data_IF_583913347901
#
_entry.id   IF_583913347901
#
_cell.length_a   1.000
_cell.length_b   1.000
_cell.length_c   1.000
_cell.angle_alpha   90.00
_cell.angle_beta   90.00
_cell.angle_gamma   90.00
#
_symmetry.space_group_name_H-M   'P 1'
#
loop_
_entity.id
_entity.type
_entity.pdbx_description
1 polymer ?
#
# COMPACT_ATOMS: atom_id res chain seq x y z
N UNK A 1 4.46 7.41 -11.29
CA UNK A 1 3.57 6.24 -11.13
C UNK A 1 2.13 6.70 -11.49
N UNK A 2 1.52 6.01 -11.84
CA UNK A 2 -0.01 5.91 -12.26
C UNK A 2 -1.00 6.70 -11.65
N UNK A 3 -1.39 8.02 -11.69
CA UNK A 3 -2.48 8.22 -10.90
C UNK A 3 -3.28 7.02 -10.12
N UNK A 4 -3.88 6.02 -11.08
CA UNK A 4 -4.60 5.53 -10.73
C UNK A 4 -3.92 3.69 -9.88
N UNK A 5 -4.56 3.80 -8.54
CA UNK A 5 -3.48 2.54 -8.18
C UNK A 5 -4.13 1.42 -8.64
N UNK A 6 -5.36 1.21 -9.81
CA UNK A 6 -5.82 -0.04 -10.13
C UNK A 6 -4.89 -1.15 -11.50
N UNK A 7 -4.10 0.64 -12.01
CA UNK A 7 -3.09 0.33 -12.49
C UNK A 7 -1.75 -0.04 -12.23
N UNK A 8 -1.64 -0.30 -10.95
CA UNK A 8 -0.22 -0.44 -10.34
C UNK A 8 0.34 -1.93 -10.71
N UNK A 9 1.55 -2.30 -10.96
CA UNK A 9 2.64 -3.34 -10.89
C UNK A 9 2.72 -3.85 -9.53
N UNK A 10 3.11 -4.81 -9.37
CA UNK A 10 3.68 -5.25 -7.98
C UNK A 10 4.83 -4.44 -7.98
N UNK A 11 5.53 -3.99 -9.01
CA UNK A 11 6.88 -2.97 -8.57
C UNK A 11 6.16 -1.51 -8.24
N UNK A 12 5.84 -1.43 -8.94
CA UNK A 12 4.73 0.02 -8.38
C UNK A 12 3.97 0.24 -6.84
N UNK A 13 3.41 -0.75 -6.55
CA UNK A 13 2.84 -0.96 -5.01
C UNK A 13 4.04 -1.27 -4.34
N UNK A 14 5.21 -1.95 -4.55
CA UNK A 14 6.28 -1.60 -3.17
C UNK A 14 6.69 -0.11 -3.22
N UNK A 15 7.37 0.40 -4.66
CA UNK A 15 7.86 1.98 -5.03
C UNK A 15 7.10 2.66 -3.93
N UNK A 16 5.59 2.39 -3.73
CA UNK A 16 4.83 3.82 -3.18
C UNK A 16 4.75 2.96 -1.68
N UNK A 17 4.73 1.87 -1.30
CA UNK A 17 5.50 0.98 0.21
C UNK A 17 6.47 1.87 0.01
N UNK A 18 7.27 2.08 -0.16
CA UNK A 18 8.67 2.22 0.43
C UNK A 18 8.62 3.96 0.67
N UNK A 19 7.67 4.58 -0.56
CA UNK A 19 7.77 6.31 -0.39
C UNK A 19 6.74 6.44 0.81
N UNK A 20 5.68 6.01 1.02
CA UNK A 20 4.64 5.79 1.99
C UNK A 20 5.34 6.10 3.50
N UNK A 21 5.94 4.71 3.42
CA UNK A 21 6.97 4.97 4.79
C UNK A 21 8.14 5.91 5.01
N UNK A 22 8.43 6.13 4.26
CA UNK A 22 9.55 7.63 4.51
C UNK A 22 8.55 8.93 4.18
N UNK A 23 7.52 9.01 3.69
CA UNK A 23 6.86 10.35 4.14
C UNK A 23 6.04 10.64 5.27
N UNK A 24 5.74 9.22 5.62
CA UNK A 24 4.58 9.44 6.96
C UNK A 24 5.44 8.92 7.87
N UNK A 25 6.73 8.26 8.05
CA UNK A 25 7.80 8.54 8.73
C UNK A 25 7.26 6.83 9.87
N UNK A 26 7.25 5.94 8.57
CA UNK A 26 5.94 4.31 9.55
C UNK A 26 6.88 3.52 9.59
N UNK A 27 6.80 2.50 10.66
CA UNK A 27 7.92 1.55 10.92
C UNK A 27 7.78 1.27 9.59
N UNK A 28 9.00 0.68 9.87
CA UNK A 28 9.80 -0.46 8.47
C UNK A 28 8.38 -1.38 8.04
N UNK A 29 8.17 -1.19 6.72
CA UNK A 29 6.93 -2.36 6.42
C UNK A 29 7.60 -3.25 5.38
N UNK A 30 7.42 -4.83 5.81
CA UNK A 30 8.36 -5.69 5.02
C UNK A 30 7.31 -5.27 3.76
N UNK A 31 8.30 -5.25 2.60
CA UNK A 31 7.78 -4.72 1.19
C UNK A 31 7.86 -6.05 0.61
N UNK A 32 8.46 -7.27 0.93
CA UNK A 32 8.78 -8.61 0.18
C UNK A 32 7.24 -9.28 0.38
N UNK A 33 6.25 -8.58 1.98
CA UNK A 33 5.06 -9.55 1.85
C UNK A 33 4.19 -8.63 0.98
N UNK A 34 4.52 -7.75 0.27
CA UNK A 34 3.64 -7.12 -0.85
C UNK A 34 3.91 -7.88 -1.83
N UNK A 35 5.06 -8.40 -2.40
CA UNK A 35 5.91 -8.65 -3.82
C UNK A 35 5.17 -9.40 -4.87
N UNK A 36 3.89 -9.80 -4.45
CA UNK A 36 3.01 -10.86 -5.69
C UNK A 36 1.72 -9.94 -5.98
N UNK A 37 1.51 -8.65 -4.77
CA UNK A 37 0.14 -7.98 -4.32
C UNK A 37 0.56 -7.14 -6.01
N UNK A 38 -0.73 -6.97 -6.84
CA UNK A 38 -0.54 -5.92 -7.55
C UNK A 38 -1.80 -4.82 -7.32
N UNK A 39 -1.77 -3.76 -8.10
CA UNK A 39 -2.85 -2.87 -7.99
C UNK A 39 -3.92 -2.83 -7.46
N UNK A 40 -4.81 -4.28 -8.12
CA UNK A 40 -5.70 -4.76 -8.26
C UNK A 40 -6.56 -5.47 -6.87
N UNK A 41 -5.50 -5.92 -6.84
CA UNK A 41 -5.49 -6.45 -4.82
C UNK A 41 -5.09 -5.80 -4.22
N UNK A 42 -4.65 -4.70 -4.28
CA UNK A 42 -4.27 -3.74 -3.49
C UNK A 42 -5.50 -2.85 -2.76
N UNK A 43 -6.23 -2.68 -4.30
CA UNK A 43 -7.40 -1.96 -4.25
C UNK A 43 -8.45 -2.87 -3.51
N UNK A 44 -8.68 -4.19 -3.54
CA UNK A 44 -9.81 -5.08 -2.54
C UNK A 44 -9.28 -5.71 -1.24
N UNK A 45 -8.51 -5.02 -1.26
CA UNK A 45 -7.62 -5.65 0.56
C UNK A 45 -8.95 -4.84 1.43
N UNK A 46 -9.02 -5.87 2.47
CA UNK A 46 -9.66 -4.48 3.29
C UNK A 46 -8.37 -4.15 4.61
N UNK A 47 -8.95 -3.52 5.41
CA UNK A 47 -8.36 -3.13 7.04
C UNK A 47 -7.68 -4.47 7.37
N UNK A 48 -8.12 -5.45 7.94
CA UNK A 48 -7.63 -6.65 8.18
C UNK A 48 -6.63 -7.23 7.14
N UNK A 49 -7.00 -6.93 6.06
CA UNK A 49 -5.62 -7.87 5.11
C UNK A 49 -4.42 -7.13 5.15
N UNK A 50 -5.02 -5.67 5.24
CA UNK A 50 -3.51 -5.28 5.30
C UNK A 50 -2.59 -4.94 6.60
N UNK A 51 -3.62 -5.22 7.40
CA UNK A 51 -2.91 -5.57 9.13
C UNK A 51 -2.28 -6.61 9.26
N UNK A 52 -2.72 -7.39 8.32
CA UNK A 52 -1.91 -8.66 8.50
C UNK A 52 -0.14 -8.61 7.63
N UNK A 53 0.19 -7.56 6.83
CA UNK A 53 0.87 -7.43 6.24
C UNK A 53 1.72 -6.39 7.20
N UNK A 54 1.05 -5.71 8.02
CA UNK A 54 1.68 -4.37 8.99
C UNK A 54 1.18 -3.81 10.02
N UNK A 55 1.47 -2.98 10.46
CA UNK A 55 0.75 -2.65 12.11
C UNK A 55 -0.26 -2.16 11.54
N UNK A 56 -1.65 -1.87 12.39
CA UNK A 56 -2.79 -1.57 12.39
C UNK A 56 -2.62 0.26 12.07
N UNK A 57 -1.70 0.81 12.98
CA UNK A 57 -1.50 2.48 12.34
C UNK A 57 -1.38 2.31 10.69
N UNK A 58 -0.15 1.62 10.60
CA UNK A 58 0.35 1.28 9.00
C UNK A 58 -0.80 1.66 7.97
N UNK A 59 -1.64 0.59 8.43
CA UNK A 59 -2.78 0.01 7.62
C UNK A 59 -3.72 0.74 6.97
N UNK A 60 -4.33 1.61 8.29
CA UNK A 60 -4.86 3.33 8.29
C UNK A 60 -4.25 4.30 7.21
N UNK A 61 -2.99 4.64 7.62
CA UNK A 61 -2.43 5.61 6.66
C UNK A 61 -2.60 5.03 4.99
N UNK A 62 -1.89 3.96 4.84
CA UNK A 62 -1.81 3.52 3.22
C UNK A 62 -2.90 3.24 2.69
N UNK A 63 -4.19 3.03 3.33
CA UNK A 63 -5.83 2.69 2.86
C UNK A 63 -5.97 4.20 2.73
N UNK A 64 -5.61 5.16 3.81
CA UNK A 64 -6.50 6.73 3.46
C UNK A 64 -5.43 6.85 2.31
N UNK A 65 -4.44 6.95 2.26
CA UNK A 65 -4.05 7.01 1.05
C UNK A 65 -4.27 6.44 -0.64
N UNK A 66 -4.21 5.20 -0.02
CA UNK A 66 -5.04 5.06 -1.45
C UNK A 66 -6.01 5.30 -2.13
N UNK A 67 -7.06 5.58 -0.83
CA UNK A 67 -8.38 5.53 -1.28
C UNK A 67 -8.17 7.19 -1.91
N UNK A 68 -7.63 8.42 -1.12
CA UNK A 68 -7.31 9.44 -1.93
C UNK A 68 -6.46 9.51 -3.47
N UNK A 69 -6.00 8.32 -3.79
CA UNK A 69 -5.31 8.30 -4.95
C UNK A 69 -7.08 8.19 -6.17
N UNK A 70 -7.49 7.21 -5.34
CA UNK A 70 -8.80 7.05 -5.92
C UNK A 70 -9.67 7.62 -6.39
N UNK A 71 -9.88 8.90 -5.55
CA UNK A 71 -10.68 10.03 -6.20
C UNK A 71 -10.54 10.94 -7.11
#
# INVERSE_FOLDING_TARGET
MSADPSLWSADHVRQWLEWAVKEYGLPEVDVSLFHSIDGKELCKMSKDDVQRLTSSYTADILLSHLHYLRE
#
